data_IF_830539239947
#
_entry.id   IF_830539239947
#
_cell.length_a   1.000
_cell.length_b   1.000
_cell.length_c   1.000
_cell.angle_alpha   90.00
_cell.angle_beta   90.00
_cell.angle_gamma   90.00
#
_symmetry.space_group_name_H-M   'P 1'
#
loop_
_entity.id
_entity.type
_entity.pdbx_description
1 polymer ?
#
# COMPACT_ATOMS: atom_id res chain seq x y z
N UNK A 1 -21.70 8.02 19.56
CA UNK A 1 -21.34 7.69 18.36
C UNK A 1 -20.08 7.06 18.63
N UNK A 2 -19.61 5.66 17.47
CA UNK A 2 -18.79 5.30 17.89
C UNK A 2 -17.76 5.95 17.28
N UNK A 3 -16.28 6.33 17.22
CA UNK A 3 -15.20 6.57 16.64
C UNK A 3 -15.08 5.13 15.26
N UNK A 4 -15.42 5.97 14.13
CA UNK A 4 -14.71 5.17 13.13
C UNK A 4 -13.00 5.48 13.36
N UNK A 5 -12.94 4.07 12.85
CA UNK A 5 -11.40 3.75 13.02
C UNK A 5 -10.70 3.16 11.50
N UNK A 6 -10.10 4.26 10.98
CA UNK A 6 -9.64 3.52 9.19
C UNK A 6 -8.48 3.23 9.60
N UNK A 7 -7.90 2.43 8.85
CA UNK A 7 -6.37 1.59 8.13
C UNK A 7 -5.87 1.34 7.54
N UNK A 8 -4.82 2.01 6.93
CA UNK A 8 -4.31 0.65 6.01
C UNK A 8 -2.89 0.19 6.33
N UNK A 9 -2.71 -1.09 5.91
CA UNK A 9 -1.90 -2.50 6.32
C UNK A 9 -1.24 -2.67 5.22
N UNK A 10 -0.04 -2.69 5.18
CA UNK A 10 0.95 -3.27 3.80
C UNK A 10 1.67 -4.76 4.44
N UNK A 11 1.60 -5.29 3.37
CA UNK A 11 2.87 -6.23 3.26
C UNK A 11 3.30 -6.46 1.95
N UNK A 12 4.65 -7.18 2.14
CA UNK A 12 5.49 -7.74 1.11
C UNK A 12 6.01 -8.61 1.25
N UNK A 13 6.10 -9.41 0.62
CA UNK A 13 7.12 -10.65 0.40
C UNK A 13 8.32 -10.35 0.00
N UNK A 14 9.79 -9.65 -0.08
CA UNK A 14 10.62 -9.40 -0.79
C UNK A 14 11.50 -10.57 -1.26
N UNK A 15 12.08 -10.43 -1.97
CA UNK A 15 12.93 -11.30 -2.19
C UNK A 15 14.25 -10.84 -3.40
N UNK A 16 15.32 -10.90 -2.94
CA UNK A 16 16.69 -10.47 -3.76
C UNK A 16 15.84 -9.47 -5.05
N UNK A 17 15.69 -7.96 -4.43
CA UNK A 17 16.07 -7.09 -5.68
C UNK A 17 15.24 -7.11 -7.36
N UNK A 18 14.09 -8.69 -7.10
CA UNK A 18 13.45 -8.62 -7.93
C UNK A 18 12.69 -8.13 -7.55
N UNK A 19 11.72 -7.66 -9.09
CA UNK A 19 10.02 -7.44 -8.88
C UNK A 19 9.10 -8.48 -7.98
N UNK A 20 8.24 -7.65 -6.84
CA UNK A 20 7.40 -8.26 -5.95
C UNK A 20 6.09 -7.87 -5.76
N UNK A 21 5.23 -8.58 -5.63
CA UNK A 21 3.92 -8.16 -5.01
C UNK A 21 3.51 -7.23 -3.78
N UNK A 22 3.40 -5.81 -3.98
CA UNK A 22 2.95 -5.32 -2.36
C UNK A 22 1.95 -5.25 -2.55
N UNK A 23 1.40 -6.48 -0.98
CA UNK A 23 -0.18 -6.33 -0.62
C UNK A 23 -0.47 -5.41 -0.07
N UNK A 24 -1.76 -5.22 0.56
CA UNK A 24 -2.51 -4.43 0.90
C UNK A 24 -4.29 -4.23 1.37
N UNK A 25 -4.22 -4.17 2.90
CA UNK A 25 -5.69 -4.05 3.20
C UNK A 25 -6.29 -2.53 3.90
N UNK A 26 -7.26 -2.20 3.20
CA UNK A 26 -8.15 -0.97 3.93
C UNK A 26 -9.15 -1.42 4.93
N UNK A 27 -9.33 -0.89 5.93
CA UNK A 27 -10.26 -1.92 7.00
C UNK A 27 -10.89 0.29 7.83
N UNK A 28 -12.07 -0.47 7.79
CA UNK A 28 -12.77 0.13 9.01
C UNK A 28 -13.11 -0.65 10.11
N UNK A 29 -12.71 -0.18 11.49
CA UNK A 29 -12.86 -0.93 12.81
C UNK A 29 -12.46 -2.46 12.52
N UNK A 30 -11.62 -2.72 11.37
CA UNK A 30 -10.43 -4.19 11.34
C UNK A 30 -11.67 -4.92 10.14
N UNK A 31 -12.70 -4.12 10.26
CA UNK A 31 -13.58 -4.95 9.21
C UNK A 31 -13.25 -4.31 7.29
N UNK A 32 -12.91 -5.17 6.45
CA UNK A 32 -12.14 -4.98 4.90
C UNK A 32 -13.13 -4.34 4.27
N UNK A 33 -12.83 -3.40 3.72
CA UNK A 33 -13.90 -1.88 2.98
C UNK A 33 -13.88 -1.98 1.27
N UNK A 34 -14.60 -2.38 0.22
CA UNK A 34 -14.47 -2.63 -0.68
C UNK A 34 -14.70 -1.14 -1.02
N UNK A 35 -13.73 -0.73 -2.69
CA UNK A 35 -14.17 0.11 -3.13
C UNK A 35 -13.51 1.68 -3.03
N UNK A 36 -12.51 1.46 -2.07
CA UNK A 36 -11.95 2.69 -1.57
C UNK A 36 -10.52 2.45 -2.55
N UNK A 37 -10.37 3.94 -3.48
CA UNK A 37 -9.35 4.16 -4.31
C UNK A 37 -8.17 4.41 -3.30
N UNK A 38 -6.96 3.67 -3.74
CA UNK A 38 -5.73 4.16 -3.34
C UNK A 38 -4.64 4.51 -3.80
N UNK A 39 -3.75 5.55 -3.18
CA UNK A 39 -2.62 6.08 -4.22
C UNK A 39 -1.27 5.60 -3.35
N UNK A 40 -0.43 5.60 -4.41
CA UNK A 40 0.77 4.24 -3.96
C UNK A 40 1.75 5.81 -4.73
N UNK A 41 2.41 6.32 -3.84
CA UNK A 41 3.40 6.58 -4.13
C UNK A 41 4.97 5.94 -3.60
N UNK A 42 6.32 5.91 -4.15
CA UNK A 42 7.52 5.46 -3.97
C UNK A 42 8.60 5.75 -4.11
N UNK A 43 9.39 5.63 -3.54
CA UNK A 43 10.73 6.39 -3.48
C UNK A 43 11.20 6.01 -5.01
N UNK A 44 12.12 6.97 -5.58
CA UNK A 44 13.20 6.53 -7.03
C UNK A 44 14.26 5.69 -6.62
N UNK A 45 15.05 5.26 -6.96
CA UNK A 45 14.58 4.76 -8.43
C UNK A 45 13.62 3.24 -8.85
N UNK A 46 12.92 3.16 -7.40
CA UNK A 46 11.84 2.08 -7.55
C UNK A 46 10.65 2.47 -8.11
N UNK A 47 9.89 1.89 -8.89
CA UNK A 47 8.75 2.04 -9.40
C UNK A 47 7.69 0.77 -8.72
N UNK A 48 6.28 1.33 -8.90
CA UNK A 48 5.09 0.67 -8.41
C UNK A 48 4.09 1.01 -9.44
N UNK A 49 3.59 -0.10 -9.75
CA UNK A 49 2.53 -0.49 -10.91
C UNK A 49 1.16 -1.30 -10.52
N UNK A 50 0.04 -0.63 -10.49
CA UNK A 50 -0.38 0.24 -10.89
C UNK A 50 -0.37 1.70 -10.03
N UNK A 51 -0.02 2.96 -9.55
CA UNK A 51 -0.05 3.85 -8.77
C UNK A 51 -1.28 3.71 -8.27
N UNK A 52 -2.33 3.88 -8.59
CA UNK A 52 -3.60 3.30 -8.42
C UNK A 52 -4.26 2.64 -8.46
N UNK A 53 -4.69 2.02 -6.96
CA UNK A 53 -5.57 0.83 -6.87
C UNK A 53 -6.95 1.11 -6.49
N UNK A 54 -7.74 0.48 -6.86
CA UNK A 54 -9.32 0.01 -6.17
C UNK A 54 -9.07 -0.85 -5.33
N UNK A 55 -9.68 -0.76 -3.68
CA UNK A 55 -9.66 -1.95 -2.70
C UNK A 55 -11.22 -3.16 -3.58
N UNK A 56 -10.54 -4.47 -3.46
CA UNK A 56 -11.57 -5.56 -3.64
C UNK A 56 -12.50 -6.09 -2.25
N UNK A 57 -12.87 -7.11 -2.68
CA UNK A 57 -13.74 -8.15 -1.82
C UNK A 57 -12.83 -8.03 -0.34
N UNK A 58 -13.20 -7.65 1.16
CA UNK A 58 -12.18 -7.44 1.96
C UNK A 58 -11.29 -6.35 2.10
N UNK A 59 -11.35 -5.47 1.31
CA UNK A 59 -10.64 -4.38 1.40
C UNK A 59 -8.86 -4.43 0.68
N UNK A 60 -9.14 -5.48 0.31
CA UNK A 60 -7.56 -6.10 -0.23
C UNK A 60 -6.97 -4.98 -1.45
N UNK A 61 -6.11 -4.73 -1.83
CA UNK A 61 -5.23 -4.90 -2.92
C UNK A 61 -4.29 -4.88 -3.06
N UNK A 62 -3.32 -4.63 -4.40
CA UNK A 62 -2.01 -5.09 -4.90
C UNK A 62 -1.54 -4.23 -6.11
N UNK A 63 -0.25 -4.09 -5.96
CA UNK A 63 0.58 -3.49 -6.68
C UNK A 63 2.04 -4.20 -6.99
N UNK A 64 2.67 -4.28 -8.37
CA UNK A 64 3.64 -4.51 -8.34
C UNK A 64 5.25 -3.58 -8.18
N UNK A 65 5.98 -3.84 -7.07
CA UNK A 65 7.01 -2.96 -7.07
C UNK A 65 8.29 -3.52 -7.93
N UNK A 66 8.99 -2.94 -8.80
CA UNK A 66 10.32 -3.47 -9.31
C UNK A 66 11.37 -1.69 -9.13
N UNK A 67 12.55 -2.30 -10.01
CA UNK A 67 13.58 -1.04 -9.67
C UNK A 67 14.06 -0.98 -8.84
N UNK A 68 14.07 -1.88 -7.63
CA UNK A 68 14.79 -1.51 -6.06
C UNK A 68 15.81 -1.93 -6.01
N UNK A 69 16.85 -0.97 -5.94
CA UNK A 69 18.48 -0.75 -6.43
C UNK A 69 19.02 -1.52 -4.95
N UNK A 70 19.85 -2.18 -4.88
CA UNK A 70 20.61 -2.95 -3.63
C UNK A 70 20.67 -2.42 -2.55
N UNK A 71 21.12 -2.46 -1.39
CA UNK A 71 21.47 -1.40 -0.15
C UNK A 71 21.16 -0.17 -0.41
N UNK A 72 20.12 0.02 -0.54
CA UNK A 72 19.32 1.42 -0.47
C UNK A 72 17.55 1.09 0.49
N UNK A 73 17.54 2.09 1.29
CA UNK A 73 16.46 1.83 1.70
C UNK A 73 15.09 2.43 0.73
N UNK A 74 14.20 1.72 0.07
CA UNK A 74 12.84 1.92 -0.68
C UNK A 74 11.64 2.19 0.66
N UNK A 75 10.98 3.27 0.17
CA UNK A 75 9.82 3.52 1.02
C UNK A 75 8.78 3.60 -0.17
N UNK A 76 7.95 2.75 0.41
CA UNK A 76 6.08 2.94 -0.37
C UNK A 76 5.29 3.94 0.78
N UNK A 77 4.69 4.73 0.51
CA UNK A 77 3.62 5.16 0.70
C UNK A 77 2.31 4.97 0.37
N UNK A 78 1.06 3.80 0.99
CA UNK A 78 -0.09 3.95 0.41
C UNK A 78 -0.98 5.45 0.69
N UNK A 79 -1.70 5.81 0.64
CA UNK A 79 -2.95 6.98 0.85
C UNK A 79 -4.53 6.40 0.22
N UNK A 80 -5.40 6.56 0.87
CA UNK A 80 -6.54 6.12 0.39
C UNK A 80 -7.10 7.77 0.22
N UNK A 81 -7.27 7.99 -0.74
CA UNK A 81 -8.68 9.17 -1.34
C UNK A 81 -9.61 9.14 -0.05
N UNK A 82 -10.08 10.48 0.02
CA UNK A 82 -11.01 10.73 0.91
C UNK A 82 -12.39 10.79 -0.55
N UNK A 83 -13.69 9.97 0.99
CA UNK A 83 -14.93 9.95 0.10
C UNK A 83 -15.67 9.89 1.30
N UNK A 84 -17.24 10.68 0.81
CA UNK A 84 -18.05 10.88 1.72
C UNK A 84 -18.46 9.82 2.90
N UNK A 85 -17.52 10.38 4.30
CA UNK A 85 -17.60 9.38 5.15
C UNK A 85 -16.31 8.40 5.36
N UNK A 86 -15.35 8.31 4.88
CA UNK A 86 -13.70 7.60 4.74
C UNK A 86 -12.80 8.58 4.47
N UNK A 87 -12.33 9.27 5.72
CA UNK A 87 -11.14 10.36 5.68
C UNK A 87 -10.00 9.21 4.80
N UNK A 88 -9.05 10.35 4.54
CA UNK A 88 -7.76 10.18 3.86
C UNK A 88 -6.99 9.40 5.25
N UNK A 89 -6.89 8.43 5.26
CA UNK A 89 -5.57 7.68 6.16
C UNK A 89 -4.51 7.44 4.90
N UNK A 90 -2.79 7.51 5.77
CA UNK A 90 -1.70 7.19 5.32
C UNK A 90 -0.71 6.02 5.70
N UNK A 91 -0.12 5.31 5.11
CA UNK A 91 0.77 4.64 5.49
C UNK A 91 1.61 4.25 5.10
N UNK A 92 3.16 4.33 5.73
CA UNK A 92 4.04 3.92 4.77
C UNK A 92 4.93 2.39 5.24
N UNK A 93 5.64 2.21 4.31
CA UNK A 93 6.54 0.80 4.44
C UNK A 93 7.86 1.19 3.51
N UNK A 94 8.75 0.89 4.54
CA UNK A 94 10.33 1.03 4.17
C UNK A 94 11.23 -0.92 4.26
N UNK A 95 11.44 -0.79 3.11
CA UNK A 95 12.62 -2.11 3.20
C UNK A 95 14.05 -2.10 2.60
N UNK A 96 14.85 -2.76 2.50
CA UNK A 96 15.81 -2.49 1.76
C UNK A 96 16.33 -4.02 1.23
N UNK A 97 16.40 -4.34 0.09
CA UNK A 97 16.63 -5.07 -0.63
C UNK A 97 18.37 -5.67 -0.37
N UNK A 98 18.80 -6.64 0.27
CA UNK A 98 20.08 -7.36 0.04
C UNK A 98 20.06 -7.94 -0.99
N UNK A 99 21.52 -8.24 -1.85
CA UNK A 99 21.97 -8.98 -2.80
C UNK A 99 22.83 -9.99 -2.14
#
# INVERSE_FOLDING_TARGET
MGVKNFQISLSATQVDCQPFTLHGVFTENGVGVPGVTIMLTITAPATVSPALVTTGAGGTFSATVSGTPPGQPVTITATSVAVDGIPSVSTSHTFTCSL
#
